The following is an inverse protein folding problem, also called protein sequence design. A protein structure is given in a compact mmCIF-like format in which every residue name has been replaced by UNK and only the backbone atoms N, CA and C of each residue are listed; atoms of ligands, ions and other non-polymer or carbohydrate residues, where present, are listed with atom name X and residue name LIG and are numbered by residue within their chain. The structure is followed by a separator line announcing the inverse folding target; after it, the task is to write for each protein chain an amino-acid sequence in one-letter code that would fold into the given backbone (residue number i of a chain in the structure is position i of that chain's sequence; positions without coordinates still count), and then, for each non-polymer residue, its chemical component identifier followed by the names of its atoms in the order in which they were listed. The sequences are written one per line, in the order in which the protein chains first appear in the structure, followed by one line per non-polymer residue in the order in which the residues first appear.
data_IF_310484015924
#
_entry.id   IF_310484015924
#
_cell.length_a   1.000
_cell.length_b   1.000
_cell.length_c   1.000
_cell.angle_alpha   90.00
_cell.angle_beta   90.00
_cell.angle_gamma   90.00
#
_symmetry.space_group_name_H-M   'P 1'
#
loop_
_entity.id
_entity.type
_entity.pdbx_description
1 polymer ?
#
# COMPACT_ATOMS: atom_id res chain seq x y z
N UNK A 1 43.67 14.24 -31.94
CA UNK A 1 42.34 15.58 -32.02
C UNK A 1 41.06 15.20 -32.04
N UNK A 2 40.95 14.82 -33.33
CA UNK A 2 39.64 14.17 -33.28
C UNK A 2 38.44 13.24 -31.92
N UNK A 3 39.42 12.26 -31.84
CA UNK A 3 39.51 10.88 -30.63
C UNK A 3 39.13 11.52 -29.18
N UNK A 4 39.68 12.47 -28.96
CA UNK A 4 40.04 13.58 -28.21
C UNK A 4 38.60 14.50 -27.77
N UNK A 5 38.10 14.86 -29.04
CA UNK A 5 36.78 15.80 -29.02
C UNK A 5 35.62 14.63 -28.79
N UNK A 6 35.55 13.68 -29.38
CA UNK A 6 34.54 12.30 -29.35
C UNK A 6 34.50 12.09 -27.82
N UNK A 7 36.01 12.16 -27.18
CA UNK A 7 35.72 11.63 -25.61
C UNK A 7 35.16 12.31 -25.10
N UNK A 8 35.32 13.44 -25.25
CA UNK A 8 34.64 14.76 -24.28
C UNK A 8 33.12 15.08 -24.77
N UNK A 9 32.93 14.56 -25.61
CA UNK A 9 31.11 14.58 -26.03
C UNK A 9 30.87 13.48 -25.35
N UNK A 10 31.69 11.98 -25.26
CA UNK A 10 30.49 11.01 -25.06
C UNK A 10 30.80 11.21 -23.58
N UNK A 11 31.91 11.80 -22.55
CA UNK A 11 32.14 12.30 -21.02
C UNK A 11 30.75 12.84 -20.93
N UNK A 12 30.94 13.87 -21.25
CA UNK A 12 29.46 14.93 -21.04
C UNK A 12 27.94 14.35 -21.25
N UNK A 13 28.03 13.57 -22.33
CA UNK A 13 26.75 12.86 -22.06
C UNK A 13 26.49 11.68 -20.58
N UNK A 14 27.08 10.85 -20.93
CA UNK A 14 27.20 10.02 -19.71
C UNK A 14 27.40 10.58 -18.36
N UNK A 15 27.82 11.74 -18.27
CA UNK A 15 27.90 12.46 -16.89
C UNK A 15 26.31 13.23 -16.56
N UNK A 16 25.58 13.72 -17.52
CA UNK A 16 24.18 14.20 -17.96
C UNK A 16 23.67 12.94 -17.28
N UNK A 17 23.43 11.65 -17.86
CA UNK A 17 23.03 10.77 -17.98
C UNK A 17 22.93 9.73 -16.54
N UNK A 18 23.83 9.76 -16.03
CA UNK A 18 24.16 9.74 -14.73
C UNK A 18 23.30 10.63 -13.41
N UNK A 19 23.74 11.90 -13.89
CA UNK A 19 22.85 12.77 -12.86
C UNK A 19 21.39 12.47 -13.01
N UNK A 20 20.50 12.26 -13.87
CA UNK A 20 19.03 12.12 -14.41
C UNK A 20 19.46 10.88 -13.92
N UNK A 21 19.29 9.72 -14.43
CA UNK A 21 19.39 8.16 -13.56
C UNK A 21 19.45 8.41 -11.74
N UNK A 22 20.67 9.38 -11.03
CA UNK A 22 20.34 9.70 -9.90
C UNK A 22 18.94 10.21 -9.05
N UNK A 23 18.67 11.21 -9.83
CA UNK A 23 17.71 12.11 -9.38
C UNK A 23 16.42 11.47 -9.12
N UNK A 24 16.31 10.51 -10.40
CA UNK A 24 15.31 9.34 -10.73
C UNK A 24 15.40 8.32 -9.65
N UNK A 25 16.44 7.97 -9.31
CA UNK A 25 16.56 6.11 -8.16
C UNK A 25 16.28 6.79 -6.75
N UNK A 26 16.73 8.55 -6.55
CA UNK A 26 16.62 9.01 -5.40
C UNK A 26 14.73 9.22 -5.07
N UNK A 27 14.13 9.64 -6.02
CA UNK A 27 12.69 9.91 -6.34
C UNK A 27 11.81 8.87 -6.12
N UNK A 28 12.14 7.62 -6.57
CA UNK A 28 12.07 6.19 -6.24
C UNK A 28 11.66 5.65 -5.43
N UNK A 29 13.46 5.96 -4.62
CA UNK A 29 13.29 5.30 -3.33
C UNK A 29 12.72 6.25 -2.13
N UNK A 30 12.29 7.61 -2.24
CA UNK A 30 11.23 7.58 -1.43
C UNK A 30 10.07 7.44 -1.99
N UNK A 31 9.69 6.78 -3.38
CA UNK A 31 8.49 6.30 -3.40
C UNK A 31 8.18 5.05 -3.00
N UNK A 32 9.26 4.66 -3.01
CA UNK A 32 9.35 2.49 -2.21
C UNK A 32 8.94 2.81 -0.84
N UNK A 33 9.70 3.96 -0.19
CA UNK A 33 9.49 3.94 1.22
C UNK A 33 7.89 3.94 2.08
N UNK A 34 7.22 5.42 0.64
CA UNK A 34 6.38 5.89 1.12
C UNK A 34 5.21 4.66 0.55
N UNK A 35 5.72 3.91 -0.02
CA UNK A 35 4.62 2.98 -0.52
C UNK A 35 4.92 1.77 -0.11
N UNK A 36 5.72 1.19 0.51
CA UNK A 36 6.03 0.41 2.05
C UNK A 36 5.27 0.46 3.27
N UNK A 37 5.16 1.98 3.44
CA UNK A 37 4.66 2.55 4.87
C UNK A 37 3.34 2.33 4.75
N UNK A 38 2.95 2.99 3.63
CA UNK A 38 1.45 2.76 3.55
C UNK A 38 0.76 1.43 3.36
N UNK A 39 1.79 0.16 2.68
CA UNK A 39 1.53 -1.09 2.52
C UNK A 39 1.31 -1.99 3.83
N UNK A 40 2.63 -1.67 4.47
CA UNK A 40 2.30 -2.02 6.07
C UNK A 40 0.88 -1.53 6.61
N UNK A 41 0.78 0.20 6.45
CA UNK A 41 -0.04 0.48 7.81
C UNK A 41 -1.70 -0.25 7.09
N UNK A 42 -2.18 -0.80 5.89
CA UNK A 42 -3.09 -1.71 5.12
C UNK A 42 -2.91 -3.05 5.42
N UNK A 43 -1.69 -3.45 5.85
CA UNK A 43 -1.55 -4.98 6.30
C UNK A 43 -2.10 -5.03 7.64
N UNK A 44 -1.61 -3.76 8.78
CA UNK A 44 -2.15 -3.83 9.56
C UNK A 44 -3.69 -3.31 10.14
N UNK A 45 -4.06 -2.34 9.08
CA UNK A 45 -5.42 -2.66 9.39
C UNK A 45 -6.31 -3.50 9.01
N UNK A 46 -5.86 -4.33 7.39
CA UNK A 46 -6.49 -5.34 6.86
C UNK A 46 -6.74 -6.64 8.41
N UNK A 47 -5.28 -7.02 8.77
CA UNK A 47 -4.94 -7.94 10.00
C UNK A 47 -6.03 -7.77 11.02
N UNK A 48 -6.44 -6.30 11.76
CA UNK A 48 -7.51 -5.89 12.93
C UNK A 48 -8.55 -6.03 12.32
N UNK A 49 -8.64 -6.03 11.02
CA UNK A 49 -10.05 -5.56 10.50
C UNK A 49 -11.04 -7.75 10.14
N UNK A 50 -9.51 -8.40 10.31
CA UNK A 50 -9.74 -10.07 10.26
C UNK A 50 -9.89 -10.60 11.23
N UNK A 51 -9.37 -10.00 12.08
CA UNK A 51 -9.23 -10.64 13.71
C UNK A 51 -10.11 -9.57 14.79
N UNK A 52 -11.06 -9.66 14.92
CA UNK A 52 -12.00 -9.08 16.27
C UNK A 52 -11.01 -9.48 17.21
N UNK A 53 -10.61 -8.05 18.07
CA UNK A 53 -9.55 -8.49 19.50
C UNK A 53 -9.64 -9.21 20.24
N UNK A 54 -8.93 -10.23 20.88
CA UNK A 54 -9.04 -10.70 21.67
C UNK A 54 -9.19 -10.49 23.27
N UNK A 55 -9.61 -9.46 23.36
CA UNK A 55 -10.50 -8.40 24.27
C UNK A 55 -12.06 -8.34 24.10
N UNK A 56 -12.55 -7.79 23.32
CA UNK A 56 -13.82 -8.12 22.59
C UNK A 56 -14.45 -9.70 22.48
N UNK A 57 -13.76 -10.19 21.82
CA UNK A 57 -14.02 -11.90 21.91
C UNK A 57 -14.14 -12.46 23.26
N UNK A 58 -13.49 -11.84 24.24
CA UNK A 58 -13.47 -12.46 25.72
C UNK A 58 -14.67 -11.60 26.41
N UNK A 59 -14.99 -10.37 26.03
CA UNK A 59 -15.73 -9.60 26.65
C UNK A 59 -17.32 -10.42 25.98
N UNK A 60 -17.22 -10.29 24.30
CA UNK A 60 -18.63 -11.33 23.90
C UNK A 60 -18.52 -12.52 24.43
N UNK A 61 -17.87 -13.26 24.49
CA UNK A 61 -18.12 -14.82 25.10
C UNK A 61 -18.41 -14.49 26.80
N UNK A 62 -17.86 -13.65 27.43
CA UNK A 62 -18.32 -13.28 29.11
C UNK A 62 -19.91 -13.05 29.26
N UNK A 63 -20.28 -12.16 27.96
CA UNK A 63 -21.37 -12.02 27.76
C UNK A 63 -22.51 -12.89 27.36
N UNK A 64 -21.88 -13.66 26.22
CA UNK A 64 -22.97 -15.41 26.24
C UNK A 64 -23.15 -15.92 27.42
N UNK A 65 -21.72 -16.11 28.07
CA UNK A 65 -22.22 -16.85 29.47
C UNK A 65 -22.55 -16.44 30.39
N UNK A 66 -22.57 -15.16 30.51
CA UNK A 66 -23.27 -14.18 31.75
C UNK A 66 -25.20 -14.28 31.00
N UNK A 67 -25.47 -14.23 29.53
CA UNK A 67 -26.71 -14.57 29.46
C UNK A 67 -27.16 -15.90 29.86
N UNK A 68 -26.59 -16.95 29.50
CA UNK A 68 -26.74 -18.77 29.74
C UNK A 68 -26.99 -18.41 31.12
N UNK A 69 -26.17 -18.30 31.98
CA UNK A 69 -26.33 -18.67 33.09
C UNK A 69 -27.55 -17.43 33.98
N UNK A 70 -28.38 -16.35 33.06
CA UNK A 70 -29.19 -15.83 33.54
C UNK A 70 -30.15 -16.57 32.86
N UNK A 71 -30.72 -17.22 32.17
CA UNK A 71 -31.35 -18.36 30.96
C UNK A 71 -31.60 -19.61 31.44
N UNK A 72 -30.84 -19.33 32.40
CA UNK A 72 -31.03 -21.41 33.30
C UNK A 72 -32.23 -21.31 34.29
N UNK A 73 -33.13 -20.22 34.20
CA UNK A 73 -34.39 -20.19 34.61
C UNK A 73 -35.60 -20.30 33.31
N UNK A 74 -36.03 -21.72 33.64
CA UNK A 74 -36.73 -21.48 32.34
C UNK A 74 -36.85 -22.25 30.60
N UNK A 75 -36.87 -23.54 30.36
CA UNK A 75 -37.78 -23.95 29.04
C UNK A 75 -37.33 -23.55 27.42
N UNK A 76 -37.31 -24.36 26.93
CA UNK A 76 -37.21 -24.48 25.67
C UNK A 76 -37.76 -23.60 24.42
N UNK A 77 -36.80 -23.52 23.82
CA UNK A 77 -36.75 -22.61 22.34
C UNK A 77 -36.21 -21.19 21.77
N UNK A 78 -36.30 -20.74 20.67
CA UNK A 78 -35.64 -21.71 19.37
C UNK A 78 -34.03 -21.31 19.44
N UNK A 79 -33.56 -22.20 18.40
CA UNK A 79 -31.99 -22.03 17.97
C UNK A 79 -32.06 -20.42 17.58
N UNK A 80 -31.08 -19.60 18.84
CA UNK A 80 -30.49 -18.20 17.97
C UNK A 80 -29.16 -18.68 17.68
N UNK A 81 -29.77 -17.97 16.08
CA UNK A 81 -28.44 -17.79 15.33
C UNK A 81 -27.14 -16.72 15.79
N UNK A 82 -26.50 -17.66 15.91
CA UNK A 82 -24.78 -16.43 17.23
C UNK A 82 -23.74 -16.36 15.70
N UNK A 83 -24.75 -16.26 15.05
CA UNK A 83 -23.92 -14.96 13.70
C UNK A 83 -23.54 -13.88 13.83
N UNK A 84 -23.32 -13.37 14.93
CA UNK A 84 -22.26 -11.85 15.52
C UNK A 84 -21.35 -11.62 13.93
N UNK A 85 -22.46 -10.66 13.02
CA UNK A 85 -21.61 -10.23 11.77
C UNK A 85 -21.48 -8.60 12.50
N UNK A 86 -20.84 -8.08 13.09
CA UNK A 86 -20.21 -6.81 13.21
C UNK A 86 -19.97 -6.38 11.90
N UNK A 87 -20.90 -6.33 10.82
CA UNK A 87 -20.88 -5.24 9.61
C UNK A 87 -20.14 -4.16 9.55
N UNK A 88 -18.86 -4.08 10.49
CA UNK A 88 -18.17 -2.72 10.41
C UNK A 88 -17.51 -2.25 9.31
N UNK A 89 -18.42 -1.55 7.97
CA UNK A 89 -18.15 -0.87 6.80
C UNK A 89 -16.88 0.46 7.20
N UNK A 90 -17.27 0.80 8.27
CA UNK A 90 -16.33 1.95 8.56
C UNK A 90 -14.91 1.74 8.27
N UNK A 91 -14.22 1.17 8.51
CA UNK A 91 -12.53 0.97 8.53
C UNK A 91 -12.55 0.69 6.75
N UNK A 92 -13.22 -0.21 5.86
CA UNK A 92 -13.01 -0.42 4.16
C UNK A 92 -13.40 1.11 3.68
N UNK A 93 -13.98 2.27 3.99
CA UNK A 93 -14.43 3.04 3.02
C UNK A 93 -12.92 4.24 3.26
N UNK A 94 -12.63 3.84 4.83
CA UNK A 94 -10.94 4.73 4.99
C UNK A 94 -9.99 4.23 3.99
N UNK A 95 -10.21 2.60 4.35
CA UNK A 95 -8.90 1.84 3.35
C UNK A 95 -9.28 2.06 2.09
N UNK A 96 -11.03 2.47 1.28
CA UNK A 96 -10.63 2.44 -0.28
C UNK A 96 -10.02 3.92 -0.61
N UNK A 97 -10.38 5.08 0.35
CA UNK A 97 -10.30 5.96 0.60
C UNK A 97 -8.34 6.38 0.06
N UNK A 98 -7.43 5.26 0.91
CA UNK A 98 -6.74 5.78 1.09
C UNK A 98 -5.83 4.80 -0.14
N UNK A 99 -6.45 3.49 -0.31
CA UNK A 99 -6.01 3.04 -2.22
C UNK A 99 -6.27 3.79 -3.35
N UNK A 100 -7.27 4.33 -3.63
CA UNK A 100 -7.31 5.43 -4.81
C UNK A 100 -6.28 6.33 -4.52
N UNK A 101 -5.60 7.23 -3.33
CA UNK A 101 -4.11 7.77 -3.37
C UNK A 101 -3.27 7.37 -3.77
N UNK A 102 -2.82 6.01 -3.06
CA UNK A 102 -1.88 5.13 -3.64
C UNK A 102 -1.56 4.61 -5.24
N UNK A 103 -3.29 4.46 -5.67
CA UNK A 103 -3.29 3.81 -7.32
C UNK A 103 -2.96 5.39 -8.08
N UNK A 104 -3.23 6.65 -7.34
CA UNK A 104 -2.97 7.94 -8.59
C UNK A 104 -1.60 8.01 -8.10
N UNK A 105 -0.71 7.85 -6.94
CA UNK A 105 0.68 8.24 -6.96
C UNK A 105 0.98 7.13 -7.89
N UNK A 106 0.80 5.87 -7.88
CA UNK A 106 1.95 4.60 -8.36
C UNK A 106 1.73 4.97 -10.05
N UNK A 107 0.33 5.83 -10.97
CA UNK A 107 0.07 6.21 -12.00
C UNK A 107 1.02 6.89 -11.97
N UNK A 108 1.35 7.70 -11.25
CA UNK A 108 2.31 9.47 -11.50
C UNK A 108 3.85 8.58 -11.14
N UNK A 109 4.15 7.62 -10.49
CA UNK A 109 5.39 7.05 -11.07
C UNK A 109 5.17 6.10 -12.01
N UNK A 110 4.89 5.29 -12.48
CA UNK A 110 4.65 5.08 -14.02
C UNK A 110 4.94 6.00 -15.12
N UNK A 111 4.28 6.99 -14.76
CA UNK A 111 4.81 8.23 -15.81
C UNK A 111 6.29 8.94 -15.72
N UNK A 112 6.52 8.61 -14.41
CA UNK A 112 7.89 8.95 -14.46
C UNK A 112 9.13 8.12 -15.05
N UNK A 113 8.95 6.71 -14.99
CA UNK A 113 9.49 5.61 -15.65
C UNK A 113 9.41 5.49 -17.45
N UNK A 114 8.27 6.04 -17.33
CA UNK A 114 8.03 6.15 -19.13
C UNK A 114 9.13 7.57 -19.69
N UNK A 115 8.66 8.27 -18.43
CA UNK A 115 9.31 9.60 -19.50
C UNK A 115 10.83 9.13 -19.12
N UNK A 116 11.78 8.21 -18.61
CA UNK A 116 12.53 7.96 -17.99
C UNK A 116 13.49 7.08 -19.58
N UNK A 117 11.93 6.38 -20.24
CA UNK A 117 12.18 5.64 -21.12
C UNK A 117 12.56 6.04 -22.16
N UNK A 118 11.57 7.07 -22.60
CA UNK A 118 11.04 7.94 -23.49
C UNK A 118 12.84 9.28 -24.04
N UNK A 119 13.26 9.49 -22.67
CA UNK A 119 14.79 10.27 -22.68
C UNK A 119 15.71 9.11 -23.59
N UNK A 120 15.92 8.16 -22.65
CA UNK A 120 16.69 7.03 -23.20
C UNK A 120 16.77 6.73 -25.02
N UNK A 121 15.25 6.48 -25.30
CA UNK A 121 15.03 6.08 -26.54
C UNK A 121 15.57 7.35 -27.46
N UNK A 122 15.22 8.81 -27.26
CA UNK A 122 15.59 9.51 -27.85
C UNK A 122 16.79 10.07 -28.02
N UNK A 123 17.42 9.40 -27.09
CA UNK A 123 19.15 10.06 -26.59
C UNK A 123 19.76 8.66 -27.62
N UNK A 124 19.38 7.50 -27.53
CA UNK A 124 19.97 6.44 -28.42
C UNK A 124 19.71 6.38 -29.68
N UNK A 125 18.70 7.52 -30.08
CA UNK A 125 18.47 7.37 -31.55
C UNK A 125 19.17 9.07 -32.20
N UNK A 126 19.66 9.73 -31.16
CA UNK A 126 20.25 10.78 -31.63
C UNK A 126 21.96 10.55 -31.60
N UNK A 127 22.75 9.42 -31.45
CA UNK A 127 24.41 8.59 -31.77
C UNK A 127 24.32 8.32 -32.65
#
# INVERSE_FOLDING_TARGET
KAWSDCARAMMEYDKANVKRWKEEIDTLLVFAGLFSAVVTAFLVESCKSLHPEPAERIIALLEVIAAERRNSTIESGPEVDTRFVPADKAPLVNALWFTSLIFSLAVAFVGLLVKQWFGEYTAGLMT
#
